data_IF_677380279511
#
_entry.id   IF_677380279511
#
_cell.length_a   1.000
_cell.length_b   1.000
_cell.length_c   1.000
_cell.angle_alpha   90.00
_cell.angle_beta   90.00
_cell.angle_gamma   90.00
#
_symmetry.space_group_name_H-M   'P 1'
#
loop_
_entity.id
_entity.type
_entity.pdbx_description
1 polymer ?
#
# COMPACT_ATOMS: atom_id res chain seq x y z
N UNK A 1 -68.37 53.61 22.40
CA UNK A 1 -68.60 54.43 20.98
C UNK A 1 -67.33 53.27 20.74
N UNK A 2 -67.72 51.77 20.40
CA UNK A 2 -67.99 51.77 19.07
C UNK A 2 -67.06 51.36 18.01
N UNK A 3 -66.61 50.34 17.78
CA UNK A 3 -65.96 49.62 16.41
C UNK A 3 -64.57 50.66 15.79
N UNK A 4 -63.56 49.80 15.34
CA UNK A 4 -63.29 48.60 13.75
C UNK A 4 -61.95 48.34 14.21
N UNK A 5 -62.07 46.81 13.76
CA UNK A 5 -61.10 46.02 12.94
C UNK A 5 -59.74 45.98 13.33
N UNK A 6 -58.86 44.56 13.62
CA UNK A 6 -58.21 43.70 13.47
C UNK A 6 -57.99 43.91 11.85
N UNK A 7 -56.67 43.71 11.71
CA UNK A 7 -55.53 42.39 10.66
C UNK A 7 -54.50 42.04 11.41
N UNK A 8 -54.41 40.99 12.15
CA UNK A 8 -52.94 40.51 12.64
C UNK A 8 -52.03 39.98 11.48
N UNK A 9 -50.73 40.23 10.91
CA UNK A 9 -50.09 39.95 9.72
C UNK A 9 -48.80 38.85 10.28
N UNK A 10 -49.35 37.95 9.73
CA UNK A 10 -48.30 36.69 10.35
C UNK A 10 -46.90 36.76 9.24
N UNK A 11 -45.85 37.23 10.44
CA UNK A 11 -44.67 36.79 9.67
C UNK A 11 -43.97 36.04 9.47
N UNK A 12 -43.85 35.45 8.41
CA UNK A 12 -43.66 34.11 7.98
C UNK A 12 -41.71 34.29 7.74
N UNK A 13 -40.93 33.72 8.71
CA UNK A 13 -39.52 33.61 8.62
C UNK A 13 -39.08 32.67 7.08
N UNK A 14 -39.16 33.09 6.16
CA UNK A 14 -38.28 32.07 5.15
C UNK A 14 -36.95 32.21 5.29
N UNK A 15 -36.63 31.12 5.68
CA UNK A 15 -35.36 30.24 5.48
C UNK A 15 -34.35 29.99 4.48
N UNK A 16 -33.72 31.53 3.81
CA UNK A 16 -32.75 31.75 2.36
C UNK A 16 -31.46 30.44 2.86
N UNK A 17 -31.72 29.42 2.10
CA UNK A 17 -30.10 28.55 1.86
C UNK A 17 -29.54 29.27 1.40
N UNK A 18 -28.36 29.91 2.23
CA UNK A 18 -27.06 30.25 1.80
C UNK A 18 -25.80 29.27 0.96
N UNK A 19 -26.11 29.09 -0.40
CA UNK A 19 -24.89 28.63 -1.38
C UNK A 19 -23.44 29.12 -1.02
N UNK A 20 -22.67 28.36 -0.49
CA UNK A 20 -21.43 28.93 -0.31
C UNK A 20 -20.50 28.82 -1.89
N UNK A 21 -20.10 29.12 -2.23
CA UNK A 21 -19.53 29.58 -3.42
C UNK A 21 -18.27 28.55 -3.65
N UNK A 22 -18.22 27.99 -4.81
CA UNK A 22 -16.78 27.34 -4.92
C UNK A 22 -15.95 28.09 -4.99
N UNK A 23 -14.68 28.58 -4.30
CA UNK A 23 -13.55 29.00 -4.79
C UNK A 23 -12.65 27.90 -5.43
N UNK A 24 -12.98 28.49 -6.78
CA UNK A 24 -11.94 28.44 -8.22
C UNK A 24 -10.26 28.89 -7.93
N UNK A 25 -9.34 28.13 -7.20
CA UNK A 25 -8.48 29.00 -6.84
C UNK A 25 -7.23 28.50 -8.23
N UNK A 26 -7.41 29.13 -9.14
CA UNK A 26 -6.46 29.19 -10.64
C UNK A 26 -5.44 30.10 -10.33
N UNK A 27 -4.68 30.34 -9.59
CA UNK A 27 -3.89 31.08 -9.67
C UNK A 27 -2.34 30.17 -9.89
N UNK A 28 -2.16 30.33 -10.96
CA UNK A 28 -0.82 29.85 -11.50
C UNK A 28 1.02 30.25 -11.94
N UNK A 29 0.65 30.77 -10.64
CA UNK A 29 2.45 31.24 -10.44
C UNK A 29 3.13 31.25 -9.23
N UNK A 30 3.98 30.60 -8.12
CA UNK A 30 4.85 30.35 -7.39
C UNK A 30 3.29 28.75 -6.32
N UNK A 31 3.48 27.98 -6.80
CA UNK A 31 3.22 26.54 -6.05
C UNK A 31 4.38 25.81 -5.17
N UNK A 32 4.76 26.83 -4.06
CA UNK A 32 5.00 26.50 -3.21
C UNK A 32 4.88 24.87 -3.17
N UNK A 33 6.36 24.12 -2.95
CA UNK A 33 5.88 22.02 -2.61
C UNK A 33 4.93 22.18 -1.10
N UNK A 34 4.35 21.27 -1.13
CA UNK A 34 3.50 20.82 0.36
C UNK A 34 3.19 21.08 2.17
N UNK A 35 4.67 21.19 1.78
CA UNK A 35 5.41 20.95 3.12
C UNK A 35 5.31 19.54 3.93
N UNK A 36 6.56 18.79 4.39
CA UNK A 36 6.77 17.32 4.35
C UNK A 36 5.47 16.72 4.77
N UNK A 37 5.24 17.20 5.95
CA UNK A 37 3.90 16.55 7.28
C UNK A 37 2.39 17.31 6.75
N UNK A 38 1.65 18.64 6.73
CA UNK A 38 0.91 19.21 6.15
C UNK A 38 -0.11 19.22 7.59
N UNK A 39 0.16 18.31 8.96
CA UNK A 39 -0.75 17.55 9.33
C UNK A 39 -1.54 16.43 8.47
N UNK A 40 -1.33 16.24 7.97
CA UNK A 40 -1.46 14.76 7.18
C UNK A 40 -1.18 13.48 7.70
N UNK A 41 -2.54 12.87 7.55
CA UNK A 41 -2.00 11.39 8.27
C UNK A 41 -2.81 9.90 7.52
N UNK A 42 -2.46 9.41 6.81
CA UNK A 42 -2.99 7.64 6.21
C UNK A 42 -3.16 7.03 7.09
N UNK A 43 -4.23 6.50 7.78
CA UNK A 43 -4.91 5.99 8.69
C UNK A 43 -5.29 4.40 8.58
N UNK A 44 -4.76 3.68 9.07
CA UNK A 44 -5.52 1.85 8.37
C UNK A 44 -4.79 1.44 7.13
N UNK A 45 -5.57 0.18 6.19
CA UNK A 45 -4.99 -0.09 5.55
C UNK A 45 -5.57 0.70 4.15
N UNK A 46 -4.59 0.53 2.61
CA UNK A 46 -5.01 1.07 1.25
C UNK A 46 -6.42 0.65 1.13
N UNK A 47 -6.66 -0.50 1.70
CA UNK A 47 -8.47 -0.69 0.97
C UNK A 47 -9.50 -0.99 2.18
N UNK A 48 -9.20 -0.58 3.52
CA UNK A 48 -10.03 -0.18 4.46
C UNK A 48 -9.97 1.66 5.00
N UNK A 49 -9.02 2.14 4.80
CA UNK A 49 -8.32 3.52 5.73
C UNK A 49 -8.77 4.60 5.70
N UNK A 50 -8.41 5.48 5.87
CA UNK A 50 -9.11 7.07 5.86
C UNK A 50 -8.06 7.58 5.67
N UNK A 51 -7.78 9.17 4.94
CA UNK A 51 -6.97 9.89 5.09
C UNK A 51 -7.61 11.23 5.54
N UNK A 52 -6.63 11.77 6.83
CA UNK A 52 -7.01 12.81 7.66
C UNK A 52 -5.90 14.12 7.15
N UNK A 53 -6.66 15.50 7.19
CA UNK A 53 -6.60 16.22 6.81
C UNK A 53 -5.58 16.06 5.07
N UNK A 54 -5.90 15.51 4.19
CA UNK A 54 -5.80 14.90 2.90
C UNK A 54 -5.03 16.50 2.30
N UNK A 55 -4.24 16.26 0.89
CA UNK A 55 -3.27 17.42 0.42
C UNK A 55 -4.43 17.17 -0.81
N UNK A 56 -4.89 18.01 -1.55
CA UNK A 56 -4.94 18.04 -3.06
C UNK A 56 -3.70 18.07 -4.00
N UNK A 57 -3.78 17.41 -4.44
CA UNK A 57 -2.49 17.47 -6.04
C UNK A 57 -3.82 18.83 -6.60
N UNK A 58 -3.16 19.92 -7.55
CA UNK A 58 -3.31 20.12 -8.14
C UNK A 58 -3.83 19.64 -9.15
N UNK A 59 -4.91 19.97 -9.73
CA UNK A 59 -5.12 19.64 -10.68
C UNK A 59 -4.96 19.67 -12.34
N UNK A 60 -3.65 20.92 -12.06
CA UNK A 60 -2.45 20.83 -13.18
C UNK A 60 -1.53 21.69 -12.66
N UNK A 61 -0.26 21.82 -13.15
CA UNK A 61 1.03 21.88 -13.14
C UNK A 61 2.05 22.01 -14.17
N UNK A 62 3.06 23.17 -13.99
CA UNK A 62 3.95 22.90 -14.90
C UNK A 62 4.40 21.69 -15.85
N UNK A 63 4.29 20.04 -15.10
CA UNK A 63 5.04 18.71 -15.33
C UNK A 63 4.00 18.02 -15.23
N UNK A 64 2.76 17.78 -14.78
CA UNK A 64 1.71 17.53 -14.31
C UNK A 64 -0.07 18.08 -14.86
N UNK A 65 -0.51 16.97 -15.09
CA UNK A 65 -2.26 16.95 -15.68
C UNK A 65 -2.66 15.85 -14.66
N UNK A 66 -3.95 15.96 -13.99
CA UNK A 66 -4.76 15.49 -13.59
C UNK A 66 -6.25 14.93 -14.72
N UNK A 67 -6.08 13.32 -14.86
CA UNK A 67 -6.74 12.95 -15.62
C UNK A 67 -8.43 13.86 -15.80
N UNK A 68 -9.12 13.68 -16.79
CA UNK A 68 -10.29 14.86 -17.09
C UNK A 68 -11.10 13.95 -15.53
N UNK A 69 -11.56 12.92 -15.92
CA UNK A 69 -12.56 11.70 -14.82
C UNK A 69 -12.13 12.08 -13.90
N UNK A 70 -10.95 11.90 -13.31
CA UNK A 70 -10.51 12.17 -11.76
C UNK A 70 -10.79 13.53 -10.94
N UNK A 71 -10.11 14.43 -12.09
CA UNK A 71 -10.59 15.70 -11.60
C UNK A 71 -12.15 15.82 -11.62
N UNK A 72 -13.07 15.83 -12.31
CA UNK A 72 -14.61 15.49 -12.11
C UNK A 72 -15.16 14.92 -10.83
N UNK A 73 -14.59 13.96 -10.53
CA UNK A 73 -15.00 13.19 -9.20
C UNK A 73 -14.59 13.47 -7.81
N UNK A 74 -13.14 14.60 -8.12
CA UNK A 74 -12.84 14.79 -7.07
C UNK A 74 -11.80 14.26 -6.31
N UNK A 75 -11.03 13.11 -6.84
CA UNK A 75 -10.16 11.95 -6.26
C UNK A 75 -9.03 12.29 -6.41
N UNK A 76 -8.34 13.60 -6.09
CA UNK A 76 -7.10 14.25 -6.35
C UNK A 76 -6.26 14.39 -4.70
N UNK A 77 -6.79 13.66 -3.96
CA UNK A 77 -6.24 13.47 -2.26
C UNK A 77 -5.42 12.77 -2.19
N UNK A 78 -4.36 12.94 -1.46
CA UNK A 78 -3.16 11.97 -0.91
C UNK A 78 -2.33 12.39 0.77
N UNK A 79 -1.53 12.17 1.42
CA UNK A 79 -0.53 12.65 1.84
C UNK A 79 0.19 13.55 1.47
N UNK A 80 0.83 14.37 2.58
CA UNK A 80 1.90 15.38 1.80
C UNK A 80 2.90 14.90 0.72
N UNK A 81 3.51 13.49 1.94
CA UNK A 81 4.64 13.09 1.31
C UNK A 81 4.38 12.35 0.02
N UNK A 82 3.13 11.83 -0.62
CA UNK A 82 2.94 11.29 -1.87
C UNK A 82 2.75 12.77 -2.88
N UNK A 83 1.96 13.98 -2.46
CA UNK A 83 1.63 14.70 -3.49
C UNK A 83 3.07 15.36 -3.98
N UNK A 84 3.61 15.79 -2.88
CA UNK A 84 5.12 16.15 -3.36
C UNK A 84 6.15 15.39 -3.85
N UNK A 85 6.00 13.82 -3.86
CA UNK A 85 6.55 12.87 -4.63
C UNK A 85 6.29 13.01 -5.94
N UNK A 86 5.25 12.80 -6.11
CA UNK A 86 4.36 13.10 -7.63
C UNK A 86 5.09 14.37 -8.29
N UNK A 87 4.89 14.94 -7.85
CA UNK A 87 5.36 16.42 -8.16
C UNK A 87 7.10 16.59 -8.78
N UNK A 88 7.80 15.98 -7.73
CA UNK A 88 9.21 15.96 -8.11
C UNK A 88 9.65 15.20 -8.76
N UNK A 89 8.85 13.79 -9.29
CA UNK A 89 8.96 12.82 -10.00
C UNK A 89 8.72 13.46 -10.91
N UNK A 90 7.61 14.12 -11.31
CA UNK A 90 7.22 14.42 -12.70
C UNK A 90 7.82 15.94 -12.99
N UNK A 91 8.75 16.84 -12.43
CA UNK A 91 9.69 18.10 -12.38
C UNK A 91 11.06 17.26 -13.54
N UNK A 92 11.04 15.66 -12.30
CA UNK A 92 12.40 14.99 -12.86
C UNK A 92 12.16 14.36 -14.04
N UNK A 93 11.22 14.04 -15.19
CA UNK A 93 11.36 13.75 -15.95
C UNK A 93 11.24 14.66 -17.13
N UNK A 94 10.30 16.07 -16.62
CA UNK A 94 10.60 17.29 -17.62
C UNK A 94 11.72 17.58 -18.25
N UNK A 95 12.55 17.43 -16.94
CA UNK A 95 13.71 17.97 -16.92
C UNK A 95 14.92 17.47 -17.77
N UNK A 96 14.73 15.77 -18.23
CA UNK A 96 15.57 15.01 -18.87
C UNK A 96 14.89 14.98 -20.01
N UNK A 97 13.13 15.34 -20.19
CA UNK A 97 12.93 15.27 -21.48
C UNK A 97 12.24 16.61 -21.83
N UNK A 98 12.70 17.77 -21.78
CA UNK A 98 11.58 19.33 -22.23
C UNK A 98 10.90 19.34 -23.25
N UNK A 99 10.80 19.00 -23.98
CA UNK A 99 9.62 18.71 -25.07
C UNK A 99 9.34 17.68 -24.97
N UNK A 100 8.71 16.68 -23.55
CA UNK A 100 8.00 15.96 -23.38
C UNK A 100 6.31 16.37 -22.86
N UNK A 101 5.58 15.74 -23.38
CA UNK A 101 4.08 15.66 -22.56
C UNK A 101 4.19 15.91 -20.67
N UNK A 102 3.33 17.05 -19.99
CA UNK A 102 3.29 16.78 -19.05
C UNK A 102 2.76 14.99 -18.41
N UNK A 103 3.41 15.29 -17.15
CA UNK A 103 2.83 13.62 -16.64
C UNK A 103 0.98 13.29 -16.37
N UNK A 104 0.16 12.46 -16.86
CA UNK A 104 -0.53 12.92 -16.74
C UNK A 104 -1.27 11.73 -15.36
N UNK A 105 -1.90 12.33 -14.68
CA UNK A 105 -2.47 11.73 -13.11
C UNK A 105 -3.50 11.35 -12.41
N UNK A 106 -3.48 9.84 -12.65
CA UNK A 106 -4.62 9.25 -12.56
C UNK A 106 -5.50 9.42 -11.21
N UNK A 107 -6.48 8.84 -10.13
CA UNK A 107 -7.11 8.56 -8.88
C UNK A 107 -6.05 8.74 -7.76
N UNK A 108 -5.79 9.49 -7.47
CA UNK A 108 -5.49 9.54 -5.86
C UNK A 108 -6.85 8.95 -5.16
N UNK A 109 -6.65 9.55 -3.68
CA UNK A 109 -8.47 9.21 -2.76
C UNK A 109 -9.33 10.09 -2.81
N UNK A 110 -9.82 9.84 -2.07
CA UNK A 110 -11.22 11.45 -1.69
C UNK A 110 -10.41 11.94 -0.53
N UNK A 111 -11.04 13.41 0.14
CA UNK A 111 -10.76 13.92 0.42
C UNK A 111 -10.47 13.81 1.99
N UNK A 112 -10.91 12.74 2.53
CA UNK A 112 -11.08 11.95 3.90
C UNK A 112 -10.49 10.47 3.55
N UNK A 113 -10.27 9.85 2.28
CA UNK A 113 -9.94 8.57 2.02
C UNK A 113 -11.52 8.40 1.76
N UNK A 114 -11.35 6.25 2.04
CA UNK A 114 -12.32 5.59 2.41
C UNK A 114 -12.34 4.74 0.47
N UNK A 115 -14.32 4.18 0.41
CA UNK A 115 -14.10 3.16 -0.64
C UNK A 115 -13.91 4.04 -1.82
N UNK A 116 -13.15 4.17 -3.00
CA UNK A 116 -13.93 4.67 -4.42
C UNK A 116 -14.12 3.66 -4.95
N UNK A 117 -15.08 3.58 -6.38
CA UNK A 117 -15.86 2.77 -6.91
C UNK A 117 -15.27 1.93 -7.50
N UNK A 118 -13.75 2.74 -7.91
CA UNK A 118 -13.09 2.26 -9.44
C UNK A 118 -11.99 1.69 -9.07
N UNK A 119 -11.60 1.36 -7.78
CA UNK A 119 -10.07 0.99 -7.18
C UNK A 119 -10.80 0.34 -6.10
N UNK A 120 -10.12 -1.26 -5.61
CA UNK A 120 -10.12 -1.95 -4.21
C UNK A 120 -9.31 -1.39 -3.17
N UNK A 121 -8.44 -0.07 -3.42
CA UNK A 121 -7.32 1.08 -2.91
C UNK A 121 -8.20 2.08 -3.05
N UNK A 122 -6.52 2.84 -2.69
CA UNK A 122 -6.78 4.55 -2.54
C UNK A 122 -7.63 4.78 -1.19
N UNK A 123 -7.90 3.88 -0.51
CA UNK A 123 -8.55 4.80 0.43
C UNK A 123 -7.86 5.31 1.95
N UNK A 124 -6.82 5.31 2.02
CA UNK A 124 -5.54 5.96 2.69
C UNK A 124 -4.67 6.68 2.23
N UNK A 125 -4.75 7.63 1.60
CA UNK A 125 -3.60 8.46 0.77
C UNK A 125 -2.58 8.24 0.42
N UNK A 126 -2.22 6.84 -0.09
CA UNK A 126 -1.25 6.15 -0.13
C UNK A 126 -0.78 5.50 -1.45
N UNK A 127 -1.76 5.92 -2.09
CA UNK A 127 -2.01 5.08 -4.01
C UNK A 127 -2.44 6.24 -5.04
N UNK A 128 -1.62 6.15 -5.78
CA UNK A 128 -1.36 7.01 -6.83
C UNK A 128 -1.63 5.98 -8.12
N UNK A 129 -2.62 6.69 -9.31
CA UNK A 129 -2.67 5.87 -10.95
C UNK A 129 -1.59 7.21 -11.62
N UNK A 130 -0.88 6.08 -11.87
CA UNK A 130 -0.12 7.18 -13.91
C UNK A 130 -0.91 6.53 -14.73
N UNK A 131 -1.44 7.47 -16.04
CA UNK A 131 -1.20 7.12 -17.51
C UNK A 131 0.45 6.86 -17.81
N UNK A 132 0.64 5.35 -18.11
CA UNK A 132 1.92 5.52 -19.55
C UNK A 132 2.05 6.60 -20.22
N UNK A 133 3.40 7.31 -20.15
CA UNK A 133 3.73 8.46 -21.54
C UNK A 133 3.61 7.61 -22.58
N UNK A 134 3.59 8.03 -23.52
CA UNK A 134 3.23 7.59 -24.96
C UNK A 134 4.02 8.26 -25.77
N UNK A 135 4.15 7.80 -26.91
CA UNK A 135 4.69 8.47 -28.03
C UNK A 135 3.57 8.11 -29.38
N UNK A 136 3.66 8.74 -30.58
CA UNK A 136 3.07 8.51 -32.14
C UNK A 136 3.97 7.38 -32.11
N UNK A 137 3.71 6.96 -33.17
CA UNK A 137 4.67 5.75 -34.33
C UNK A 137 5.98 6.90 -34.23
N UNK A 138 5.98 7.55 -35.09
CA UNK A 138 7.32 8.54 -35.43
C UNK A 138 8.26 8.82 -34.16
N UNK A 139 7.72 8.27 -32.76
CA UNK A 139 8.45 8.46 -31.63
C UNK A 139 7.82 9.95 -31.02
N UNK A 140 7.31 11.07 -31.36
CA UNK A 140 7.27 12.22 -30.98
C UNK A 140 5.98 12.02 -29.56
N UNK A 141 6.40 12.73 -28.61
CA UNK A 141 5.43 12.68 -27.60
C UNK A 141 4.24 13.14 -27.29
N UNK A 142 3.41 12.77 -27.58
CA UNK A 142 1.77 12.79 -26.90
C UNK A 142 1.21 12.88 -26.31
N UNK A 143 0.11 13.37 -25.64
CA UNK A 143 -0.44 13.48 -24.46
C UNK A 143 -0.98 12.07 -24.07
N UNK A 144 -1.08 11.63 -23.34
CA UNK A 144 -1.30 10.12 -22.44
C UNK A 144 -3.05 10.22 -22.13
N UNK A 145 -3.10 8.93 -22.78
CA UNK A 145 -4.19 8.47 -21.75
C UNK A 145 -4.13 6.98 -21.09
N UNK A 146 -5.35 6.58 -20.44
CA UNK A 146 -5.55 5.29 -19.95
C UNK A 146 -5.84 4.19 -21.22
N UNK A 147 -4.36 4.17 -22.35
CA UNK A 147 -5.18 3.28 -23.16
C UNK A 147 -4.29 1.68 -22.90
N UNK A 148 -4.83 1.19 -23.31
CA UNK A 148 -4.03 -0.31 -23.15
C UNK A 148 -3.48 -0.67 -24.16
N UNK A 149 -1.84 -1.85 -23.12
CA UNK A 149 -0.95 -1.70 -24.26
C UNK A 149 -0.65 -3.15 -24.46
N UNK A 150 -0.67 -3.48 -25.54
CA UNK A 150 -0.28 -5.18 -25.47
C UNK A 150 1.45 -5.40 -25.66
N UNK A 151 1.57 -6.63 -25.23
CA UNK A 151 3.09 -7.05 -25.22
C UNK A 151 3.99 -6.77 -26.16
N UNK A 152 3.80 -5.97 -26.93
CA UNK A 152 4.27 -5.72 -27.82
C UNK A 152 4.32 -4.11 -27.95
N UNK A 153 3.86 -3.46 -27.01
CA UNK A 153 4.13 -2.06 -25.95
C UNK A 153 3.44 -1.16 -27.29
N UNK A 154 2.42 -1.70 -28.21
CA UNK A 154 1.29 -0.58 -29.00
C UNK A 154 0.07 -0.92 -28.51
N UNK A 155 -0.19 0.39 -28.20
CA UNK A 155 -2.13 0.50 -28.03
C UNK A 155 -3.03 -0.34 -28.87
N UNK A 156 -3.74 -0.62 -27.79
CA UNK A 156 -4.69 -1.75 -28.37
C UNK A 156 -6.20 -1.21 -28.49
N UNK A 157 -6.51 -0.21 -28.00
CA UNK A 157 -7.85 0.14 -27.59
C UNK A 157 -7.75 1.87 -28.68
N UNK A 158 -6.91 2.90 -28.59
CA UNK A 158 -6.89 3.90 -29.05
C UNK A 158 -7.24 4.05 -30.29
N UNK A 159 -8.00 5.06 -31.07
CA UNK A 159 -7.91 5.86 -32.44
C UNK A 159 -6.75 5.62 -33.03
N UNK A 160 -5.96 6.16 -32.81
CA UNK A 160 -4.65 5.90 -33.61
C UNK A 160 -3.85 5.65 -32.76
N UNK A 161 -2.78 4.55 -33.37
CA UNK A 161 -1.34 3.46 -32.72
C UNK A 161 -0.60 4.73 -31.92
N UNK A 162 -0.36 4.06 -30.82
CA UNK A 162 0.69 4.55 -30.07
C UNK A 162 1.32 3.55 -29.30
N UNK A 163 2.71 4.20 -29.12
CA UNK A 163 3.96 3.33 -28.29
C UNK A 163 4.11 3.75 -26.87
N UNK A 164 4.82 2.51 -26.22
CA UNK A 164 5.01 3.09 -24.56
C UNK A 164 6.29 3.68 -24.65
N UNK A 165 6.34 5.05 -24.17
CA UNK A 165 7.44 5.92 -24.08
C UNK A 165 8.64 4.94 -23.36
N UNK A 166 9.30 3.98 -23.11
CA UNK A 166 9.91 3.16 -22.32
C UNK A 166 10.91 4.19 -21.66
N UNK A 167 11.41 5.36 -21.87
CA UNK A 167 12.65 6.64 -21.66
C UNK A 167 12.17 7.30 -20.37
N UNK A 168 10.42 7.47 -20.57
CA UNK A 168 10.11 8.80 -19.93
C UNK A 168 9.36 7.89 -18.71
N UNK A 169 9.02 6.57 -19.06
CA UNK A 169 7.88 5.94 -18.15
C UNK A 169 8.79 4.89 -16.61
N UNK A 170 10.59 4.55 -17.79
CA UNK A 170 12.05 4.17 -16.82
C UNK A 170 12.12 5.23 -16.23
N UNK A 171 12.26 6.60 -15.97
CA UNK A 171 12.76 7.67 -15.42
C UNK A 171 11.42 7.92 -14.07
N UNK A 172 9.81 7.97 -14.89
CA UNK A 172 9.59 8.15 -13.74
C UNK A 172 9.89 7.39 -12.43
N UNK A 173 9.79 6.14 -12.88
CA UNK A 173 10.06 5.06 -11.86
C UNK A 173 10.79 4.82 -10.98
N UNK A 174 12.35 5.24 -11.81
CA UNK A 174 13.49 5.64 -11.19
C UNK A 174 13.70 6.52 -10.26
N UNK A 175 13.10 7.64 -10.70
CA UNK A 175 12.79 8.98 -9.99
C UNK A 175 11.63 8.78 -8.35
N UNK A 176 10.96 7.53 -8.59
CA UNK A 176 10.04 7.61 -7.69
C UNK A 176 10.67 6.39 -6.35
N UNK A 177 11.40 5.48 -7.23
CA UNK A 177 12.63 4.50 -6.20
C UNK A 177 13.51 4.88 -5.67
N UNK A 178 14.58 5.55 -6.45
CA UNK A 178 15.51 6.50 -5.64
C UNK A 178 15.23 7.59 -4.74
N UNK A 179 14.00 8.22 -4.75
CA UNK A 179 13.31 9.06 -3.70
C UNK A 179 13.57 9.10 -2.23
N UNK A 180 14.31 9.89 -1.67
CA UNK A 180 14.76 9.95 -0.48
C UNK A 180 13.63 10.13 0.66
N UNK A 181 12.51 10.99 0.06
CA UNK A 181 11.31 11.31 0.30
C UNK A 181 10.12 10.85 0.49
N UNK A 182 9.90 9.59 -0.28
CA UNK A 182 9.01 8.73 -0.83
C UNK A 182 9.60 7.45 -0.58
N UNK A 183 8.72 6.37 0.14
CA UNK A 183 9.22 5.03 0.30
C UNK A 183 7.98 4.57 -0.65
N UNK A 184 8.52 3.97 -2.21
CA UNK A 184 7.80 3.37 -2.79
C UNK A 184 7.44 1.82 -2.15
N UNK A 185 5.81 0.83 -1.78
CA UNK A 185 5.95 0.01 -1.50
C UNK A 185 5.42 -1.31 -2.60
N UNK A 186 4.98 -0.60 -4.02
CA UNK A 186 4.07 -1.21 -4.89
C UNK A 186 4.13 -0.49 -6.03
N UNK A 187 4.81 -1.11 -7.47
CA UNK A 187 4.02 -0.49 -8.59
C UNK A 187 3.28 -1.46 -9.56
N UNK A 188 2.45 -1.54 -9.16
CA UNK A 188 1.40 -2.57 -9.85
C UNK A 188 1.33 -1.88 -11.64
N UNK A 189 2.00 -2.78 -12.14
CA UNK A 189 1.71 -3.34 -13.40
C UNK A 189 1.43 -4.26 -14.15
N UNK A 190 0.87 -4.47 -15.91
CA UNK A 190 0.98 -5.53 -16.07
C UNK A 190 2.40 -6.71 -16.58
N UNK A 191 2.32 -7.58 -16.34
CA UNK A 191 3.63 -8.27 -16.41
C UNK A 191 4.32 -8.31 -17.75
N UNK A 192 3.24 -8.17 -18.74
CA UNK A 192 3.56 -7.48 -20.33
C UNK A 192 4.93 -6.08 -20.36
N UNK A 193 4.31 -5.21 -19.25
CA UNK A 193 4.87 -3.65 -19.37
C UNK A 193 5.78 -3.92 -18.63
N UNK A 194 5.71 -4.47 -16.93
CA UNK A 194 7.08 -4.94 -16.20
C UNK A 194 8.40 -5.91 -17.47
N UNK A 195 8.00 -6.01 -18.13
CA UNK A 195 9.23 -6.73 -19.01
C UNK A 195 10.08 -6.20 -19.70
N UNK A 196 9.29 -5.52 -20.40
CA UNK A 196 9.52 -4.28 -21.52
C UNK A 196 10.30 -3.02 -20.41
N UNK A 197 9.95 -2.56 -19.46
CA UNK A 197 10.89 -1.30 -18.73
C UNK A 197 11.31 -2.04 -18.03
N UNK A 198 11.75 -3.28 -17.52
CA UNK A 198 13.18 -4.04 -17.06
C UNK A 198 14.02 -4.16 -18.21
N UNK A 199 13.54 -4.52 -19.33
CA UNK A 199 14.35 -5.11 -19.98
C UNK A 199 15.06 -3.76 -21.16
N UNK A 200 14.11 -2.27 -20.92
CA UNK A 200 14.73 -1.45 -21.35
C UNK A 200 15.97 -0.57 -20.63
N UNK A 201 15.57 -0.93 -19.03
CA UNK A 201 16.22 -0.66 -17.79
C UNK A 201 17.83 -1.54 -18.21
N UNK A 202 17.63 -2.39 -18.20
CA UNK A 202 18.96 -3.52 -18.56
C UNK A 202 20.26 -3.16 -19.97
N UNK A 203 19.46 -2.50 -20.97
CA UNK A 203 19.46 -2.12 -22.06
C UNK A 203 20.42 -0.77 -21.98
N UNK A 204 19.88 -0.17 -21.46
CA UNK A 204 20.34 1.39 -21.00
C UNK A 204 21.64 1.16 -19.91
N UNK A 205 21.94 0.02 -19.94
CA UNK A 205 23.06 -0.34 -18.31
C UNK A 205 22.68 0.36 -17.05
N UNK A 206 21.32 0.45 -16.60
CA UNK A 206 21.18 0.77 -15.26
C UNK A 206 21.70 -0.53 -14.22
N UNK A 207 22.17 -0.30 -13.28
CA UNK A 207 22.55 -0.68 -12.10
C UNK A 207 22.13 -2.03 -11.68
N UNK A 208 22.35 -3.38 -11.44
CA UNK A 208 21.92 -4.90 -11.25
C UNK A 208 21.04 -4.33 -9.82
N UNK A 209 21.43 -3.44 -8.90
CA UNK A 209 20.69 -3.15 -7.78
C UNK A 209 19.35 -2.16 -7.93
N UNK A 210 19.27 -1.36 -8.96
CA UNK A 210 18.27 -0.80 -9.42
C UNK A 210 17.01 -1.54 -9.87
N UNK A 211 17.34 -2.52 -10.73
CA UNK A 211 16.96 -3.48 -11.79
C UNK A 211 15.84 -4.81 -10.74
N UNK A 212 16.99 -4.99 -9.29
CA UNK A 212 16.46 -5.45 -8.93
C UNK A 212 15.14 -5.28 -7.54
N UNK A 213 15.85 -4.22 -7.30
CA UNK A 213 14.97 -3.22 -6.37
C UNK A 213 13.24 -3.02 -7.14
N UNK A 214 13.28 -2.60 -8.54
CA UNK A 214 12.19 -2.37 -9.17
C UNK A 214 11.70 -3.91 -9.41
N UNK A 215 12.18 -4.19 -9.85
CA UNK A 215 11.69 -5.85 -10.22
C UNK A 215 10.77 -6.62 -8.98
N UNK A 216 11.55 -6.31 -7.57
CA UNK A 216 10.59 -6.63 -6.76
C UNK A 216 9.60 -6.08 -6.36
N UNK A 217 9.36 -4.65 -6.60
CA UNK A 217 8.84 -4.03 -6.29
C UNK A 217 7.27 -3.83 -7.56
N UNK A 218 7.57 -3.94 -8.68
CA UNK A 218 6.69 -4.26 -9.65
C UNK A 218 5.91 -5.58 -9.77
N UNK A 219 4.58 -5.47 -9.62
CA UNK A 219 3.85 -7.00 -9.69
C UNK A 219 2.39 -6.76 -9.87
N UNK A 220 1.40 -8.28 -10.47
CA UNK A 220 0.30 -7.63 -10.61
C UNK A 220 -0.65 -8.72 -9.68
N UNK A 221 -1.03 -8.19 -8.56
CA UNK A 221 -2.06 -8.82 -7.32
C UNK A 221 -2.97 -9.93 -8.63
N UNK A 222 -2.90 -11.20 -8.42
CA UNK A 222 -3.93 -12.09 -8.93
C UNK A 222 -5.52 -11.63 -9.09
N UNK A 223 -5.63 -10.66 -7.53
CA UNK A 223 -7.27 -10.04 -7.61
C UNK A 223 -7.18 -8.61 -8.39
N UNK A 224 -5.99 -8.15 -8.95
CA UNK A 224 -5.98 -7.36 -10.00
C UNK A 224 -6.48 -7.13 -11.15
N UNK A 225 -7.31 -5.96 -11.52
CA UNK A 225 -7.31 -6.12 -13.31
C UNK A 225 -6.05 -6.37 -14.09
N UNK A 226 -6.12 -5.99 -15.06
CA UNK A 226 -4.76 -6.64 -15.95
C UNK A 226 -3.74 -5.52 -15.56
N UNK A 227 -3.56 -4.01 -15.60
CA UNK A 227 -2.92 -2.82 -15.39
C UNK A 227 -2.00 -2.88 -16.58
N UNK A 228 -2.81 -2.90 -17.94
CA UNK A 228 -1.98 -2.67 -18.99
C UNK A 228 -2.65 -1.21 -19.84
N UNK A 229 -2.90 -0.53 -18.48
CA UNK A 229 -3.02 0.80 -19.25
C UNK A 229 -2.44 2.18 -18.04
N UNK A 230 -1.83 2.02 -17.43
CA UNK A 230 -2.03 2.52 -16.13
C UNK A 230 -0.42 2.02 -15.01
N UNK A 231 0.13 2.70 -14.24
CA UNK A 231 0.65 2.53 -13.07
C UNK A 231 0.29 2.46 -11.97
N UNK A 232 -0.14 1.94 -10.90
CA UNK A 232 -0.54 1.91 -9.89
C UNK A 232 0.41 1.66 -8.97
N UNK A 233 0.90 3.21 -8.06
CA UNK A 233 1.53 3.22 -7.38
C UNK A 233 1.57 3.67 -5.65
N UNK A 234 1.89 2.60 -4.77
CA UNK A 234 1.68 2.59 -3.49
C UNK A 234 2.79 2.91 -2.74
N UNK A 235 2.81 3.80 -2.01
CA UNK A 235 3.91 4.07 -0.96
C UNK A 235 3.92 3.48 0.33
N UNK A 236 5.13 3.46 0.91
CA UNK A 236 4.82 2.64 2.66
C UNK A 236 4.09 3.61 3.29
N UNK A 237 3.93 3.05 4.60
CA UNK A 237 3.79 4.81 5.85
C UNK A 237 4.66 5.17 6.00
N UNK A 238 4.35 5.92 6.24
CA UNK A 238 6.06 7.22 6.89
C UNK A 238 5.95 7.19 8.24
N UNK A 239 6.59 7.19 8.65
CA UNK A 239 7.05 6.98 10.69
C UNK A 239 5.61 7.91 10.95
N UNK A 240 5.71 9.43 9.97
CA UNK A 240 4.33 9.69 11.02
C UNK A 240 2.60 8.95 11.00
N UNK A 241 3.15 8.74 9.78
CA UNK A 241 1.79 8.24 9.53
C UNK A 241 1.51 6.66 10.58
N UNK A 242 2.64 5.92 10.62
CA UNK A 242 2.59 4.99 11.12
C UNK A 242 2.41 5.05 12.68
N UNK A 243 2.66 6.48 13.11
CA UNK A 243 2.44 6.72 14.35
C UNK A 243 0.91 7.16 14.77
N UNK A 244 0.32 7.80 13.50
CA UNK A 244 -1.02 7.93 13.60
C UNK A 244 -2.10 6.59 12.98
N UNK A 245 -1.05 5.70 12.98
CA UNK A 245 -2.23 4.33 12.83
C UNK A 245 -2.16 3.88 11.69
N UNK A 246 -1.06 4.43 10.48
CA UNK A 246 -1.10 2.90 9.12
C UNK A 246 -0.90 2.35 9.01
N UNK A 247 -1.41 1.35 8.49
CA UNK A 247 -0.86 -0.42 8.74
C UNK A 247 -0.55 -0.58 7.25
N UNK A 248 1.05 -1.22 7.60
CA UNK A 248 1.99 -1.21 6.64
C UNK A 248 1.40 -1.97 5.82
N UNK A 249 0.71 -3.38 5.96
CA UNK A 249 0.17 -4.33 4.89
C UNK A 249 0.99 -4.32 3.95
N UNK A 250 1.46 -5.65 3.68
CA UNK A 250 2.56 -6.30 2.89
C UNK A 250 4.18 -6.36 3.70
N UNK A 251 5.14 -6.55 2.28
CA UNK A 251 6.35 -6.02 2.99
C UNK A 251 7.10 -4.87 3.10
N UNK A 252 8.15 -4.63 3.91
CA UNK A 252 8.86 -3.55 4.37
C UNK A 252 10.01 -3.92 3.85
N UNK A 253 10.18 -2.92 2.54
CA UNK A 253 11.67 -3.60 2.32
C UNK A 253 12.85 -3.32 2.74
N UNK A 254 14.07 -3.92 2.22
CA UNK A 254 15.42 -3.77 2.92
C UNK A 254 15.49 -1.94 2.98
N UNK A 255 15.06 -0.99 1.46
CA UNK A 255 15.64 0.60 1.40
C UNK A 255 14.66 1.06 2.11
N UNK A 256 13.51 0.89 2.78
CA UNK A 256 12.49 1.35 3.29
C UNK A 256 13.27 1.96 4.98
N UNK A 257 14.60 2.74 4.72
CA UNK A 257 15.13 2.70 6.00
C UNK A 257 14.41 3.74 7.19
N UNK A 258 13.87 4.86 6.91
CA UNK A 258 13.36 5.28 7.51
C UNK A 258 11.74 4.70 8.60
N UNK A 259 11.15 3.85 8.01
CA UNK A 259 10.22 3.05 9.01
C UNK A 259 10.59 2.04 9.23
N UNK A 260 12.09 1.59 8.59
CA UNK A 260 13.46 0.56 9.75
C UNK A 260 13.29 1.04 10.90
N UNK A 261 13.93 2.50 10.65
CA UNK A 261 14.50 2.92 11.63
C UNK A 261 13.41 3.16 12.82
N UNK A 262 12.06 3.58 12.52
CA UNK A 262 11.38 3.78 13.19
C UNK A 262 10.75 2.69 14.19
N UNK A 263 10.83 1.50 13.44
CA UNK A 263 10.18 0.49 14.22
C UNK A 263 10.98 -0.11 14.99
N UNK A 264 12.34 0.17 14.33
CA UNK A 264 13.32 -0.77 15.46
C UNK A 264 13.65 0.41 16.78
N UNK A 265 13.33 1.79 16.57
CA UNK A 265 13.68 2.56 17.77
C UNK A 265 12.18 1.85 19.14
N UNK A 266 11.28 1.88 18.23
CA UNK A 266 10.20 1.57 19.24
C UNK A 266 9.96 -0.03 19.48
N UNK A 267 10.28 -0.97 19.05
CA UNK A 267 10.68 -2.52 18.98
C UNK A 267 12.07 -2.53 20.73
N UNK A 268 12.78 -1.58 20.58
CA UNK A 268 13.81 -1.63 21.36
C UNK A 268 13.20 -0.87 22.52
N UNK A 269 12.11 0.26 22.53
CA UNK A 269 12.10 0.81 23.89
C UNK A 269 10.38 -0.42 24.04
N UNK A 270 9.90 -0.79 23.76
CA UNK A 270 8.81 -1.51 24.09
C UNK A 270 8.99 -3.21 24.83
N UNK A 271 10.03 -3.81 23.93
CA UNK A 271 10.92 -5.23 24.33
C UNK A 271 11.17 -5.56 25.80
N UNK A 272 11.93 -4.44 26.63
CA UNK A 272 11.93 -4.39 27.95
C UNK A 272 10.59 -5.01 29.13
N UNK A 273 9.58 -4.43 28.31
CA UNK A 273 8.25 -4.86 28.93
C UNK A 273 7.71 -5.71 29.10
N UNK A 274 8.05 -6.54 28.21
CA UNK A 274 7.92 -8.25 28.06
C UNK A 274 8.42 -9.07 29.50
N UNK A 275 9.32 -8.55 29.84
CA UNK A 275 9.85 -9.12 31.18
C UNK A 275 9.53 -8.50 32.25
N UNK A 276 8.40 -7.61 32.25
CA UNK A 276 7.48 -6.71 33.98
C UNK A 276 7.30 -8.04 34.49
N UNK A 277 7.21 -7.60 35.62
CA UNK A 277 6.77 -8.70 36.70
C UNK A 277 5.64 -8.49 36.46
N UNK A 278 4.37 -7.11 36.41
CA UNK A 278 3.25 -6.80 36.21
C UNK A 278 2.88 -7.40 34.75
N UNK A 279 2.02 -8.85 35.08
CA UNK A 279 1.14 -9.15 33.47
C UNK A 279 0.37 -8.81 32.70
N UNK A 280 0.07 -7.20 33.06
CA UNK A 280 -1.11 -6.22 32.60
C UNK A 280 0.37 -4.74 31.99
N UNK A 281 1.60 -4.87 32.40
CA UNK A 281 2.42 -4.41 31.71
C UNK A 281 2.79 -5.54 30.21
N UNK A 282 3.08 -6.84 30.96
CA UNK A 282 3.57 -7.31 29.57
C UNK A 282 2.23 -7.66 28.79
N UNK A 283 1.16 -7.53 28.80
CA UNK A 283 -0.06 -7.70 28.00
C UNK A 283 -0.10 -6.22 27.37
N UNK A 284 -0.01 -4.95 27.76
CA UNK A 284 0.13 -4.11 27.44
C UNK A 284 1.45 -3.84 25.91
N UNK A 285 2.40 -4.16 26.19
CA UNK A 285 3.68 -4.42 25.59
C UNK A 285 2.83 -5.29 24.33
N UNK A 286 2.96 -6.49 24.51
CA UNK A 286 1.96 -7.55 23.32
C UNK A 286 1.13 -6.31 22.54
N UNK A 287 0.18 -5.50 23.01
CA UNK A 287 -0.94 -5.25 22.20
C UNK A 287 -0.07 -4.27 21.69
N UNK A 288 0.54 -3.59 22.09
CA UNK A 288 1.43 -2.21 21.28
C UNK A 288 2.05 -3.06 19.57
N UNK A 289 3.28 -4.02 20.31
CA UNK A 289 3.55 -4.64 19.20
C UNK A 289 2.60 -4.92 18.17
N UNK A 290 1.85 -5.80 18.57
CA UNK A 290 0.80 -5.90 17.87
C UNK A 290 0.39 -5.33 16.98
N UNK A 291 -0.32 -3.98 17.40
CA UNK A 291 -0.87 -2.72 17.08
C UNK A 291 -0.30 -2.69 15.61
N UNK A 292 1.58 -2.34 16.24
CA UNK A 292 2.35 -1.44 15.49
C UNK A 292 3.09 -1.91 14.38
N UNK A 293 2.41 -3.60 14.85
CA UNK A 293 3.46 -4.78 13.26
C UNK A 293 4.81 -4.12 13.65
N UNK A 294 5.40 -4.52 15.01
CA UNK A 294 6.65 -4.77 15.44
C UNK A 294 7.49 -6.33 14.83
N UNK A 295 7.41 -6.94 13.24
CA UNK A 295 7.59 -8.22 13.36
C UNK A 295 9.16 -8.73 13.85
N UNK A 296 10.37 -7.62 13.66
CA UNK A 296 11.28 -7.98 14.37
C UNK A 296 11.16 -8.66 16.51
N UNK A 297 10.46 -8.17 16.66
CA UNK A 297 9.50 -8.41 18.10
C UNK A 297 9.34 -10.31 17.88
N UNK A 298 9.16 -10.85 17.14
CA UNK A 298 8.58 -12.48 17.12
C UNK A 298 9.28 -13.43 17.81
N UNK A 299 10.33 -13.82 17.85
CA UNK A 299 10.85 -14.12 18.55
C UNK A 299 10.97 -13.92 20.37
N UNK A 300 10.87 -12.88 20.23
CA UNK A 300 10.76 -12.30 21.93
C UNK A 300 8.97 -12.29 22.34
N UNK A 301 8.16 -12.30 21.37
CA UNK A 301 6.85 -12.85 21.87
C UNK A 301 6.65 -13.57 21.48
N UNK A 302 7.28 -15.01 21.11
CA UNK A 302 7.21 -16.56 20.79
C UNK A 302 7.35 -16.97 22.29
N UNK A 303 8.72 -16.42 23.34
CA UNK A 303 8.59 -16.83 24.87
C UNK A 303 7.52 -16.73 25.52
N UNK A 304 6.59 -15.39 25.14
CA UNK A 304 5.57 -15.13 26.03
C UNK A 304 4.26 -16.61 25.79
N UNK A 305 4.92 -17.46 25.19
CA UNK A 305 3.60 -18.51 24.82
C UNK A 305 3.42 -19.30 26.33
N UNK A 306 4.99 -19.15 26.85
CA UNK A 306 4.94 -20.29 28.26
C UNK A 306 4.77 -19.53 29.58
N UNK A 307 4.19 -18.26 29.31
CA UNK A 307 4.33 -16.93 30.22
C UNK A 307 3.31 -17.97 31.13
N UNK A 308 3.34 -17.52 32.83
CA UNK A 308 2.85 -17.97 33.82
C UNK A 308 1.22 -17.56 33.89
N UNK A 309 0.98 -16.54 33.37
CA UNK A 309 0.12 -16.07 32.86
C UNK A 309 -0.95 -16.13 32.07
N UNK A 310 -2.22 -16.95 32.28
CA UNK A 310 -2.86 -17.49 31.07
C UNK A 310 -3.51 -15.95 30.02
N UNK A 311 -3.60 -15.04 30.73
CA UNK A 311 -4.29 -14.14 29.81
C UNK A 311 -2.86 -13.11 28.87
N UNK A 312 -1.21 -13.09 29.39
CA UNK A 312 -0.73 -13.29 28.67
C UNK A 312 -0.41 -14.17 27.75
N UNK A 313 -0.21 -15.31 27.90
CA UNK A 313 0.00 -16.57 27.03
C UNK A 313 -1.33 -16.43 25.43
N UNK A 314 -2.49 -15.96 25.61
CA UNK A 314 -3.24 -15.75 24.88
C UNK A 314 -3.00 -14.35 23.95
N UNK A 315 -2.59 -13.54 24.60
CA UNK A 315 -2.14 -12.08 24.20
C UNK A 315 -0.69 -12.43 23.15
N UNK A 316 -0.05 -13.37 23.57
CA UNK A 316 1.50 -13.54 23.06
C UNK A 316 0.83 -14.37 21.59
N UNK A 317 0.12 -14.98 22.07
CA UNK A 317 -0.51 -16.01 20.29
C UNK A 317 -1.40 -15.47 19.54
N UNK A 318 -2.51 -14.25 19.93
CA UNK A 318 -2.64 -13.19 19.11
C UNK A 318 -1.86 -12.14 18.50
N UNK A 319 -0.49 -11.80 18.88
CA UNK A 319 0.25 -11.18 18.29
C UNK A 319 0.90 -12.55 17.55
N UNK A 320 1.43 -13.27 17.27
CA UNK A 320 2.32 -14.29 16.40
C UNK A 320 1.37 -14.20 15.28
N UNK A 321 -0.09 -14.11 15.53
CA UNK A 321 -1.31 -14.52 14.55
C UNK A 321 -0.90 -13.08 13.48
N UNK A 322 -1.07 -12.43 14.42
CA UNK A 322 -1.12 -11.05 13.38
C UNK A 322 0.59 -10.63 12.74
N UNK A 323 1.35 -10.87 13.35
CA UNK A 323 2.88 -10.59 13.18
C UNK A 323 3.08 -11.55 11.70
N UNK A 324 2.47 -12.63 11.68
CA UNK A 324 2.52 -13.65 10.46
C UNK A 324 2.11 -12.84 9.15
N UNK A 325 3.25 -12.08 8.70
CA UNK A 325 3.37 -11.80 7.34
C UNK A 325 4.55 -12.28 6.39
N UNK A 326 5.12 -12.20 5.33
CA UNK A 326 5.74 -12.53 4.11
C UNK A 326 7.17 -12.67 4.69
N UNK A 327 7.59 -11.58 5.51
CA UNK A 327 8.86 -11.93 6.43
C UNK A 327 9.12 -12.96 7.57
N UNK A 328 8.16 -13.08 8.30
CA UNK A 328 7.88 -13.46 9.14
C UNK A 328 7.71 -15.24 9.28
N UNK A 329 7.14 -15.23 8.12
CA UNK A 329 6.43 -16.26 8.24
C UNK A 329 7.50 -17.83 7.94
N UNK A 330 8.33 -17.76 7.80
CA UNK A 330 9.28 -19.24 7.92
C UNK A 330 9.47 -19.50 9.90
N UNK A 331 9.54 -17.84 10.39
CA UNK A 331 9.86 -17.92 11.19
C UNK A 331 8.80 -18.45 12.73
N UNK A 332 7.95 -18.34 12.09
CA UNK A 332 6.39 -18.27 12.71
C UNK A 332 6.04 -19.60 12.63
N UNK A 333 6.45 -20.78 11.37
CA UNK A 333 6.39 -21.45 11.27
C UNK A 333 7.51 -22.55 11.61
N UNK A 334 8.59 -22.14 11.91
CA UNK A 334 9.82 -22.88 13.01
C UNK A 334 9.26 -22.70 14.55
N UNK A 335 8.85 -21.90 14.81
CA UNK A 335 8.25 -21.37 16.25
C UNK A 335 6.90 -22.33 16.68
N UNK A 336 6.08 -22.58 15.38
CA UNK A 336 4.69 -23.46 15.70
C UNK A 336 5.01 -25.44 15.27
N UNK A 337 6.76 -25.42 15.09
CA UNK A 337 6.84 -26.91 15.35
C UNK A 337 7.05 -27.31 16.75
N UNK A 338 7.24 -26.05 17.42
CA UNK A 338 8.04 -26.32 18.90
C UNK A 338 6.90 -26.18 19.95
N UNK A 339 5.44 -25.56 19.66
CA UNK A 339 4.25 -25.44 19.87
C UNK A 339 3.14 -26.64 19.87
N UNK A 340 2.56 -26.98 21.13
CA UNK A 340 1.15 -27.78 21.58
C UNK A 340 0.28 -27.55 20.23
N UNK A 341 -0.58 -28.50 19.71
CA UNK A 341 -0.94 -29.04 19.11
C UNK A 341 -2.04 -28.21 18.50
N UNK A 342 -2.62 -27.19 19.89
CA UNK A 342 -3.71 -25.84 19.42
C UNK A 342 -2.99 -24.77 19.04
N UNK A 343 -1.62 -24.46 19.24
CA UNK A 343 -1.26 -23.68 19.62
C UNK A 343 -0.64 -23.29 17.63
N UNK A 344 0.17 -24.38 17.57
CA UNK A 344 0.61 -25.30 16.01
C UNK A 344 -0.31 -24.89 14.88
N UNK A 345 -1.13 -25.23 14.86
CA UNK A 345 -2.75 -25.06 14.05
C UNK A 345 -3.01 -23.81 13.69
N UNK A 346 -2.81 -22.77 14.78
CA UNK A 346 -3.47 -21.48 14.60
C UNK A 346 -1.83 -20.52 13.79
N UNK A 347 -0.84 -20.99 14.22
CA UNK A 347 0.21 -20.33 13.76
C UNK A 347 0.27 -21.00 11.99
N UNK A 348 0.45 -21.88 12.17
CA UNK A 348 0.91 -22.83 10.93
C UNK A 348 -0.65 -22.29 9.73
N UNK A 349 -1.33 -22.44 9.85
CA UNK A 349 -3.19 -21.37 9.41
C UNK A 349 -2.55 -20.30 8.92
N UNK A 350 -2.09 -19.53 9.82
CA UNK A 350 -1.96 -18.01 8.93
C UNK A 350 -0.58 -17.62 8.20
N UNK A 351 0.34 -18.43 8.83
CA UNK A 351 1.73 -18.03 7.92
C UNK A 351 2.46 -19.16 7.07
N UNK A 352 1.67 -20.00 6.67
CA UNK A 352 1.46 -21.06 5.44
C UNK A 352 1.58 -20.54 4.51
N UNK A 353 0.67 -20.22 3.88
CA UNK A 353 0.33 -19.24 3.03
C UNK A 353 1.25 -18.23 2.83
N UNK A 354 2.18 -17.67 3.46
CA UNK A 354 2.27 -16.30 3.34
C UNK A 354 4.29 -16.80 3.24
N UNK A 355 4.62 -18.01 3.56
CA UNK A 355 6.08 -18.40 3.49
C UNK A 355 6.69 -18.75 2.45
N UNK A 356 5.73 -18.56 1.37
CA UNK A 356 6.26 -18.82 -0.70
C UNK A 356 6.99 -20.34 -0.64
N UNK A 357 8.25 -20.62 -1.33
CA UNK A 357 8.41 -21.40 -1.38
C UNK A 357 9.20 -22.23 -0.09
N UNK A 358 9.68 -21.60 0.85
CA UNK A 358 9.85 -21.99 2.19
C UNK A 358 9.04 -22.85 3.27
N UNK A 359 7.55 -22.90 2.57
CA UNK A 359 6.67 -23.29 3.02
C UNK A 359 6.42 -24.60 2.73
N UNK A 360 7.04 -25.17 1.40
CA UNK A 360 6.97 -26.36 1.16
C UNK A 360 7.05 -27.65 1.60
N UNK A 361 8.42 -27.41 2.85
CA UNK A 361 8.83 -28.56 3.76
C UNK A 361 7.51 -29.06 4.71
N UNK A 362 6.95 -27.65 5.29
CA UNK A 362 5.73 -27.83 6.36
C UNK A 362 4.36 -28.43 5.63
N UNK A 363 4.56 -28.02 4.29
CA UNK A 363 3.15 -28.13 3.73
C UNK A 363 3.38 -29.83 3.26
N UNK A 364 4.53 -30.52 3.12
CA UNK A 364 4.52 -31.60 3.05
C UNK A 364 4.22 -32.48 4.25
N UNK A 365 4.89 -31.94 5.36
CA UNK A 365 4.94 -32.81 6.31
C UNK A 365 3.55 -32.76 6.66
N UNK A 366 2.89 -31.61 6.74
CA UNK A 366 1.07 -31.48 7.08
C UNK A 366 0.38 -32.94 6.47
N UNK A 367 0.85 -33.24 4.91
CA UNK A 367 0.39 -34.07 4.05
C UNK A 367 0.76 -35.60 4.47
N UNK A 368 1.60 -35.99 4.58
CA UNK A 368 2.33 -36.94 5.32
C UNK A 368 2.35 -37.69 6.60
N UNK A 369 1.36 -36.51 7.32
CA UNK A 369 1.80 -36.71 8.73
C UNK A 369 2.69 -36.91 9.97
N UNK A 370 3.75 -36.18 9.48
CA UNK A 370 5.27 -36.32 9.83
C UNK A 370 5.55 -35.37 10.68
N UNK A 371 4.10 -34.32 10.36
CA UNK A 371 4.78 -32.93 11.52
C UNK A 371 4.77 -32.82 12.97
N UNK A 372 5.63 -32.78 13.50
CA UNK A 372 6.34 -33.34 14.48
C UNK A 372 5.04 -33.48 16.16
N UNK A 373 4.35 -31.76 15.88
CA UNK A 373 3.26 -31.29 17.60
C UNK A 373 1.91 -31.75 16.50
N UNK A 374 2.07 -32.45 15.06
CA UNK A 374 0.66 -32.53 14.20
C UNK A 374 0.53 -34.05 13.81
N UNK A 375 1.17 -34.93 13.74
CA UNK A 375 1.08 -36.10 13.44
C UNK A 375 0.10 -36.91 13.42
N UNK A 376 -0.37 -38.15 13.28
CA UNK A 376 -1.72 -39.01 13.26
C UNK A 376 -1.91 -39.15 14.89
N UNK A 377 -0.85 -39.47 15.57
CA UNK A 377 -1.56 -39.67 17.46
C UNK A 377 -2.20 -38.32 18.07
N UNK A 378 -1.48 -36.80 17.56
CA UNK A 378 -2.11 -35.41 18.19
C UNK A 378 -3.42 -35.05 17.39
N UNK A 379 -4.03 -35.50 16.42
CA UNK A 379 -5.35 -35.05 15.99
C UNK A 379 -5.67 -34.23 14.49
N UNK A 380 -4.46 -33.91 14.03
CA UNK A 380 -4.16 -33.25 12.76
C UNK A 380 -5.05 -33.69 11.31
N UNK A 381 -4.30 -34.66 11.32
CA UNK A 381 -5.34 -35.40 9.92
C UNK A 381 -6.35 -34.92 9.53
N UNK A 382 -6.84 -34.41 10.73
CA UNK A 382 -8.58 -33.96 10.28
C UNK A 382 -8.69 -32.71 10.27
N UNK A 383 -7.43 -31.57 10.25
CA UNK A 383 -7.49 -30.80 9.94
C UNK A 383 -7.75 -30.06 8.23
N UNK A 384 -9.06 -30.41 7.63
CA UNK A 384 -9.55 -30.36 6.69
C UNK A 384 -8.79 -28.77 6.26
N UNK A 385 -9.06 -28.13 6.30
CA UNK A 385 -8.16 -26.56 6.17
C UNK A 385 -6.84 -26.55 6.01
N UNK A 386 -5.86 -27.21 6.82
CA UNK A 386 -4.79 -27.08 6.63
C UNK A 386 -4.08 -27.67 5.37
N UNK A 387 -4.92 -29.03 5.29
CA UNK A 387 -4.42 -29.82 4.15
C UNK A 387 -4.62 -29.12 3.07
N UNK A 388 -5.96 -28.71 2.79
CA UNK A 388 -6.09 -27.89 1.64
C UNK A 388 -5.46 -26.97 1.41
N UNK A 389 -4.64 -25.96 2.30
CA UNK A 389 -3.60 -25.17 1.78
C UNK A 389 -1.83 -25.60 2.01
N UNK A 390 -1.87 -26.57 2.54
CA UNK A 390 -0.59 -27.72 1.87
C UNK A 390 -0.82 -28.16 0.56
N UNK A 391 -2.18 -28.54 0.31
CA UNK A 391 -1.79 -28.64 -1.09
C UNK A 391 -2.08 -27.62 -2.50
N UNK A 392 -2.50 -26.50 -1.86
CA UNK A 392 -2.09 -25.41 -2.61
C UNK A 392 -0.48 -24.53 -3.24
N UNK A 393 -0.28 -24.78 -1.62
CA UNK A 393 1.32 -24.18 -1.82
C UNK A 393 2.06 -25.11 -2.53
N UNK A 394 2.10 -26.40 -2.63
CA UNK A 394 2.42 -27.65 -3.41
C UNK A 394 1.89 -27.35 -4.94
N UNK A 395 0.62 -27.21 -5.31
CA UNK A 395 0.85 -27.03 -6.37
C UNK A 395 1.12 -25.66 -7.01
N UNK A 396 1.64 -25.22 -6.50
CA UNK A 396 1.90 -23.92 -6.82
C UNK A 396 3.58 -23.41 -7.23
N UNK A 397 4.35 -24.20 -6.57
CA UNK A 397 5.74 -24.45 -6.62
C UNK A 397 6.33 -26.25 -7.15
N UNK A 398 4.89 -26.99 -7.30
CA UNK A 398 5.38 -27.67 -8.58
C UNK A 398 5.18 -27.47 -9.95
#
# INVERSE_FOLDING_TARGET
MLNTLLILACAITFVSSVDEPIEDDDNLSTMSLPADNAGTASIGHPYTGKLRNGVRLPPSGPYHVAQRSTRARNWLFGTGYLVRGIMVAAESVARLHPRGEPLVVGNLSRREGGNIKLSMSHNSGRDVDFAYYTVDMAGKSVPSEYHRFGADGISLDAPAKFKLDLARNWHLLKSLIESTQLEVQWIIVAPSIEKRLLGYAAAKGESKELIDQAERMMMLPNYAKTHDNHIHLRVQCSPDDWNNGCKIGGPVWPWNRQLHAALSNATRVVLPQLAAISPQARRRALRLIRKKQMGSAVTQVASMLSDVELSVRREALLTLIELSNEANATTILEIARRQPARIATKLITKALPLAGSAGIQTAQELLNGSHPMLSKRNGVLRNRELRRRAKRILRKYN
#
